data_IF_419177313603
#
_entry.id   IF_419177313603
#
_cell.length_a   1.000
_cell.length_b   1.000
_cell.length_c   1.000
_cell.angle_alpha   90.00
_cell.angle_beta   90.00
_cell.angle_gamma   90.00
#
_symmetry.space_group_name_H-M   'P 1'
#
loop_
_entity.id
_entity.type
_entity.pdbx_description
1 polymer ?
#
# COMPACT_ATOMS: atom_id res chain seq x y z
N UNK A 1 -21.35 99.39 74.17
CA UNK A 1 -20.90 98.01 72.88
C UNK A 1 -19.84 97.12 72.88
N UNK A 2 -20.18 96.23 74.59
CA UNK A 2 -19.14 95.38 75.37
C UNK A 2 -19.99 94.00 75.30
N UNK A 3 -20.96 94.15 74.86
CA UNK A 3 -21.78 92.75 74.58
C UNK A 3 -21.33 91.64 73.52
N UNK A 4 -21.41 92.78 72.10
CA UNK A 4 -21.22 92.00 70.79
C UNK A 4 -19.83 91.53 70.66
N UNK A 5 -18.90 91.89 71.04
CA UNK A 5 -17.20 91.16 70.94
C UNK A 5 -17.41 89.51 71.54
N UNK A 6 -18.10 89.72 72.93
CA UNK A 6 -17.61 88.60 73.50
C UNK A 6 -18.24 87.03 73.11
N UNK A 7 -19.77 87.54 72.22
CA UNK A 7 -20.22 86.32 71.59
C UNK A 7 -20.07 86.19 70.71
N UNK A 8 -19.04 86.91 69.51
CA UNK A 8 -17.97 86.60 68.28
C UNK A 8 -16.85 85.76 68.95
N UNK A 9 -16.52 85.85 70.34
CA UNK A 9 -15.59 85.01 70.31
C UNK A 9 -15.54 83.54 70.74
N UNK A 10 -17.10 83.42 71.82
CA UNK A 10 -17.62 82.46 72.17
C UNK A 10 -17.92 81.75 70.66
N UNK A 11 -18.77 82.30 69.78
CA UNK A 11 -18.76 81.22 68.28
C UNK A 11 -17.55 81.05 67.58
N UNK A 12 -16.70 81.72 67.78
CA UNK A 12 -15.14 81.27 67.11
C UNK A 12 -14.59 80.31 67.77
N UNK A 13 -14.41 80.12 69.28
CA UNK A 13 -13.93 79.25 69.76
C UNK A 13 -14.65 77.38 69.94
N UNK A 14 -16.04 77.89 69.36
CA UNK A 14 -17.31 76.56 69.28
C UNK A 14 -16.95 76.36 67.90
N UNK A 15 -16.50 77.20 67.26
CA UNK A 15 -16.33 76.02 65.67
C UNK A 15 -14.88 75.63 65.57
N UNK A 16 -14.11 76.47 66.49
CA UNK A 16 -12.90 76.03 66.38
C UNK A 16 -12.71 74.09 66.92
N UNK A 17 -13.56 73.99 68.25
CA UNK A 17 -13.72 73.26 69.01
C UNK A 17 -14.48 71.80 67.83
N UNK A 18 -15.09 72.22 67.00
CA UNK A 18 -15.60 70.89 66.10
C UNK A 18 -15.04 70.53 65.19
N UNK A 19 -13.76 71.34 64.29
CA UNK A 19 -13.28 71.14 63.44
C UNK A 19 -11.78 69.79 63.68
N UNK A 20 -11.38 69.55 65.38
CA UNK A 20 -10.36 68.93 65.80
C UNK A 20 -11.35 67.52 65.71
N UNK A 21 -12.49 66.88 66.12
CA UNK A 21 -13.12 65.51 65.85
C UNK A 21 -13.47 65.19 64.85
N UNK A 22 -13.06 65.44 63.85
CA UNK A 22 -13.49 64.59 62.38
C UNK A 22 -12.51 63.70 61.81
N UNK A 23 -11.24 63.09 62.45
CA UNK A 23 -10.30 62.70 61.91
C UNK A 23 -10.61 60.73 62.11
N UNK A 24 -11.60 60.42 62.91
CA UNK A 24 -11.06 59.23 63.33
C UNK A 24 -12.53 58.04 63.11
N UNK A 25 -13.45 58.23 61.91
CA UNK A 25 -14.28 57.62 61.64
C UNK A 25 -14.05 57.48 60.20
N UNK A 26 -12.68 57.39 59.84
CA UNK A 26 -12.54 56.62 58.69
C UNK A 26 -12.39 55.09 58.91
N UNK A 27 -12.75 54.10 58.34
CA UNK A 27 -12.89 52.82 59.04
C UNK A 27 -11.17 52.65 58.12
N UNK A 28 -10.66 51.80 59.16
CA UNK A 28 -8.63 51.15 58.46
C UNK A 28 -9.34 50.61 57.50
N UNK A 29 -8.47 50.63 56.40
CA UNK A 29 -8.71 50.09 55.42
C UNK A 29 -7.91 49.06 55.99
N UNK A 30 -8.32 47.42 56.09
CA UNK A 30 -7.95 46.12 56.42
C UNK A 30 -7.22 46.01 54.88
N UNK A 31 -5.97 46.05 55.25
CA UNK A 31 -5.43 45.53 54.38
C UNK A 31 -5.37 44.07 54.55
N UNK A 32 -6.18 43.71 53.57
CA UNK A 32 -6.18 42.12 53.36
C UNK A 32 -4.58 41.66 53.20
N UNK A 33 -4.17 40.61 54.15
CA UNK A 33 -2.55 40.29 53.98
C UNK A 33 -2.79 39.53 52.50
N UNK A 34 -1.59 39.52 51.46
CA UNK A 34 -1.78 39.19 50.51
C UNK A 34 -1.96 37.53 51.06
N UNK A 35 -2.90 36.72 49.83
CA UNK A 35 -3.27 35.64 49.84
C UNK A 35 -1.98 34.65 49.96
N UNK A 36 -1.87 33.48 50.96
CA UNK A 36 -0.76 32.72 51.15
C UNK A 36 -0.25 32.44 49.73
N UNK A 37 0.62 32.43 49.23
CA UNK A 37 1.38 31.72 47.93
C UNK A 37 1.35 30.35 48.07
N UNK A 38 0.01 29.61 46.93
CA UNK A 38 0.41 28.19 47.11
C UNK A 38 1.52 27.83 46.56
N UNK A 39 1.98 26.97 47.58
CA UNK A 39 3.20 25.99 47.46
C UNK A 39 3.40 25.61 45.64
N UNK A 40 4.26 25.81 44.71
CA UNK A 40 3.89 25.33 43.44
C UNK A 40 3.56 23.90 43.52
N UNK A 41 2.49 23.64 42.97
CA UNK A 41 2.34 22.33 42.81
C UNK A 41 3.54 21.06 42.43
N UNK A 42 3.65 20.32 43.47
CA UNK A 42 4.36 19.00 43.39
C UNK A 42 4.72 18.48 41.80
N UNK A 43 5.69 19.38 41.43
CA UNK A 43 6.10 18.53 39.65
C UNK A 43 6.16 16.97 39.88
N UNK A 44 5.11 16.32 39.39
CA UNK A 44 5.01 14.54 39.98
C UNK A 44 5.99 14.05 38.64
N UNK A 45 6.98 13.41 39.19
CA UNK A 45 8.05 13.32 38.13
C UNK A 45 7.48 11.97 37.49
N UNK A 46 7.65 11.86 36.44
CA UNK A 46 7.15 10.43 35.63
C UNK A 46 8.26 9.85 35.81
N UNK A 47 8.13 8.39 36.21
CA UNK A 47 9.65 7.64 36.56
C UNK A 47 8.61 6.61 36.04
N UNK A 48 9.52 6.07 34.97
CA UNK A 48 9.26 3.91 34.42
C UNK A 48 10.58 3.13 34.58
N UNK A 49 10.65 1.98 35.06
CA UNK A 49 11.49 0.81 35.31
C UNK A 49 12.06 0.50 34.04
N UNK A 50 13.59 0.60 33.81
CA UNK A 50 14.09 -0.52 32.86
C UNK A 50 13.73 -2.33 32.51
N UNK A 51 13.09 -2.40 31.82
CA UNK A 51 12.27 -3.95 32.35
C UNK A 51 12.64 -4.35 31.02
N UNK A 52 12.43 -5.91 31.00
CA UNK A 52 13.07 -7.03 29.43
C UNK A 52 11.80 -6.95 29.05
N UNK A 53 11.83 -7.61 27.98
CA UNK A 53 10.25 -7.82 27.33
C UNK A 53 10.88 -7.66 25.81
N UNK A 54 9.50 -8.32 25.03
CA UNK A 54 9.26 -8.73 23.41
C UNK A 54 9.29 -7.07 23.25
N UNK A 55 9.74 -6.91 21.80
CA UNK A 55 9.62 -5.55 21.03
C UNK A 55 10.17 -6.13 19.53
N UNK A 56 9.18 -5.05 18.85
CA UNK A 56 9.21 -5.73 17.06
C UNK A 56 8.81 -4.37 16.27
N UNK A 57 10.07 -4.13 15.44
CA UNK A 57 9.65 -2.82 14.84
C UNK A 57 8.83 -3.50 13.24
N UNK A 58 7.46 -2.84 13.12
CA UNK A 58 6.15 -3.14 12.45
C UNK A 58 6.21 -2.33 11.52
N UNK A 59 5.96 -3.17 10.31
CA UNK A 59 5.17 -2.12 9.42
C UNK A 59 3.83 -2.44 8.89
N UNK A 60 3.22 -1.80 9.62
CA UNK A 60 1.61 -2.16 9.05
C UNK A 60 0.91 -1.55 8.19
N UNK A 61 0.39 -2.48 6.91
CA UNK A 61 -0.33 -2.03 5.79
C UNK A 61 -1.08 -2.52 5.40
N UNK A 62 -1.82 -1.99 4.16
CA UNK A 62 -2.88 -3.15 3.40
C UNK A 62 -2.38 -3.83 2.19
N UNK A 63 -3.10 -5.31 2.19
CA UNK A 63 -2.34 -5.99 0.84
C UNK A 63 -3.61 -6.53 0.48
N UNK A 64 -3.50 -5.93 -0.69
CA UNK A 64 -4.96 -6.68 -1.83
C UNK A 64 -4.71 -8.08 -2.13
N UNK A 65 -5.57 -8.77 -2.02
CA UNK A 65 -5.48 -10.63 -2.59
C UNK A 65 -5.79 -10.35 -4.17
N UNK A 66 -4.48 -10.71 -4.58
CA UNK A 66 -4.48 -11.35 -6.16
C UNK A 66 -4.28 -12.83 -6.35
N UNK A 67 -4.15 -12.81 -7.61
CA UNK A 67 -4.32 -14.04 -7.99
C UNK A 67 -2.68 -14.32 -8.21
N UNK A 68 -2.14 -15.39 -8.19
CA UNK A 68 -0.41 -15.78 -8.45
C UNK A 68 -0.40 -15.61 -9.84
N UNK A 69 -1.64 -16.32 -11.06
CA UNK A 69 -1.44 -16.72 -12.01
C UNK A 69 -2.54 -15.31 -12.54
N UNK A 70 -2.41 -14.38 -13.58
CA UNK A 70 -3.06 -13.22 -14.00
C UNK A 70 -2.30 -13.32 -15.69
N UNK A 71 -3.70 -13.09 -16.57
CA UNK A 71 -3.10 -12.65 -17.78
C UNK A 71 -4.19 -11.78 -18.22
N UNK A 72 -3.48 -10.50 -18.79
CA UNK A 72 -4.12 -9.35 -19.46
C UNK A 72 -4.28 -10.09 -20.91
N UNK A 73 -5.34 -9.62 -21.22
CA UNK A 73 -5.44 -9.99 -22.38
C UNK A 73 -6.07 -8.92 -23.73
N UNK A 74 -5.48 -8.93 -24.70
CA UNK A 74 -5.65 -7.55 -25.67
C UNK A 74 -5.95 -8.36 -27.15
N UNK A 75 -6.33 -7.49 -28.55
CA UNK A 75 -6.30 -8.08 -29.47
C UNK A 75 -5.04 -8.01 -30.12
N UNK A 76 -4.65 -8.57 -30.87
CA UNK A 76 -3.76 -8.05 -31.72
C UNK A 76 -3.57 -7.33 -32.83
N UNK A 77 -4.54 -6.83 -33.38
CA UNK A 77 -4.94 -5.79 -34.13
C UNK A 77 -6.14 -4.80 -33.78
N UNK A 78 -6.50 -3.81 -34.59
CA UNK A 78 -7.07 -2.81 -33.79
C UNK A 78 -8.46 -2.90 -34.84
N UNK A 79 -9.71 -2.71 -34.29
CA UNK A 79 -10.79 -2.91 -34.81
C UNK A 79 -12.42 -2.61 -34.28
N UNK A 80 -13.36 -2.73 -34.76
CA UNK A 80 -14.31 -2.78 -33.55
C UNK A 80 -15.18 -3.77 -33.26
N UNK A 81 -15.28 -3.81 -31.86
CA UNK A 81 -16.17 -5.14 -30.75
C UNK A 81 -17.36 -5.48 -31.44
N UNK A 82 -17.10 -6.70 -32.03
CA UNK A 82 -18.36 -7.17 -32.27
C UNK A 82 -19.23 -7.93 -31.20
N UNK A 83 -18.35 -8.98 -30.67
CA UNK A 83 -18.88 -9.63 -29.50
C UNK A 83 -17.80 -9.49 -27.97
N UNK A 84 -18.85 -8.90 -26.99
CA UNK A 84 -18.27 -9.70 -25.42
C UNK A 84 -19.10 -10.64 -25.37
N UNK A 85 -18.57 -11.64 -24.67
CA UNK A 85 -19.36 -12.68 -24.22
C UNK A 85 -18.55 -13.27 -22.64
N UNK A 86 -18.19 -12.52 -22.04
CA UNK A 86 -18.04 -12.30 -20.73
C UNK A 86 -18.06 -10.98 -19.80
N UNK A 87 -18.53 -11.02 -18.38
CA UNK A 87 -18.84 -10.13 -17.35
C UNK A 87 -17.80 -10.55 -16.46
N UNK A 88 -17.50 -9.34 -15.67
CA UNK A 88 -16.24 -9.50 -14.49
C UNK A 88 -16.98 -10.28 -13.44
N UNK A 89 -16.31 -10.99 -12.75
CA UNK A 89 -16.56 -12.31 -12.19
C UNK A 89 -17.06 -13.61 -12.27
N UNK A 90 -17.52 -13.85 -14.19
CA UNK A 90 -17.26 -14.85 -14.88
C UNK A 90 -16.48 -16.01 -14.81
N UNK A 91 -16.74 -17.58 -14.72
CA UNK A 91 -15.70 -18.53 -14.64
C UNK A 91 -15.59 -19.01 -16.27
N UNK A 92 -14.20 -19.13 -16.31
CA UNK A 92 -14.38 -18.97 -17.99
C UNK A 92 -12.81 -20.47 -18.14
N UNK A 93 -13.24 -21.61 -18.98
CA UNK A 93 -12.13 -22.12 -19.51
C UNK A 93 -10.87 -22.03 -20.00
N UNK A 94 -10.13 -22.72 -19.80
CA UNK A 94 -8.97 -22.35 -21.37
C UNK A 94 -9.58 -22.67 -22.58
N UNK A 95 -9.07 -22.27 -23.33
CA UNK A 95 -9.10 -21.72 -24.96
C UNK A 95 -10.98 -21.14 -25.26
N UNK A 96 -11.97 -20.95 -24.14
CA UNK A 96 -13.05 -20.66 -24.45
C UNK A 96 -13.02 -18.45 -25.18
N UNK A 97 -13.79 -18.51 -25.86
CA UNK A 97 -13.56 -17.06 -26.35
C UNK A 97 -14.40 -16.35 -25.68
N UNK A 98 -13.64 -15.25 -24.86
CA UNK A 98 -14.07 -14.22 -24.35
C UNK A 98 -14.74 -12.99 -25.08
N UNK A 99 -14.16 -12.60 -26.21
CA UNK A 99 -14.25 -11.57 -27.15
C UNK A 99 -14.33 -11.85 -28.96
N UNK A 100 -14.83 -10.73 -29.81
CA UNK A 100 -14.60 -11.06 -31.19
C UNK A 100 -14.35 -9.73 -31.83
N UNK A 101 -13.69 -9.39 -32.30
CA UNK A 101 -13.87 -8.34 -33.21
C UNK A 101 -14.78 -8.28 -34.61
N UNK A 102 -15.03 -7.17 -35.26
CA UNK A 102 -15.49 -7.18 -36.10
C UNK A 102 -14.76 -7.75 -37.58
N UNK A 103 -14.97 -9.35 -37.97
CA UNK A 103 -14.09 -9.62 -39.24
C UNK A 103 -14.16 -9.01 -40.72
N UNK A 104 -15.83 -8.62 -40.87
CA UNK A 104 -16.10 -8.18 -42.05
C UNK A 104 -16.21 -9.07 -42.90
N UNK A 105 -15.51 -9.69 -44.25
CA UNK A 105 -15.50 -10.18 -45.04
C UNK A 105 -14.34 -11.38 -44.50
N UNK A 106 -13.63 -11.31 -43.99
CA UNK A 106 -12.65 -12.06 -43.60
C UNK A 106 -12.51 -13.76 -43.61
N UNK A 107 -14.10 -14.18 -42.96
CA UNK A 107 -14.06 -15.36 -42.82
C UNK A 107 -14.25 -15.76 -44.39
N UNK A 108 -14.94 -15.42 -45.21
CA UNK A 108 -15.45 -15.15 -46.79
C UNK A 108 -14.07 -15.64 -47.86
N UNK A 109 -13.06 -14.45 -46.90
CA UNK A 109 -11.74 -14.71 -47.91
C UNK A 109 -11.00 -15.98 -47.37
N UNK A 110 -10.76 -16.42 -45.82
CA UNK A 110 -10.11 -17.37 -45.64
C UNK A 110 -10.73 -18.39 -46.41
N UNK A 111 -11.81 -18.81 -46.66
CA UNK A 111 -12.86 -19.94 -46.97
C UNK A 111 -12.21 -19.64 -48.50
N UNK A 112 -12.62 -18.48 -49.65
CA UNK A 112 -11.77 -18.78 -50.87
C UNK A 112 -10.11 -19.06 -50.88
N UNK A 113 -9.30 -18.80 -50.13
CA UNK A 113 -7.87 -18.86 -49.60
C UNK A 113 -7.70 -20.63 -49.66
N UNK A 114 -9.12 -21.04 -48.68
CA UNK A 114 -9.00 -22.54 -48.67
C UNK A 114 -8.90 -23.44 -49.95
N UNK A 115 -10.27 -23.06 -51.00
CA UNK A 115 -10.35 -23.92 -51.89
C UNK A 115 -9.48 -23.51 -53.06
N UNK A 116 -8.82 -22.09 -53.26
CA UNK A 116 -7.48 -21.76 -54.35
C UNK A 116 -6.28 -22.76 -53.59
N UNK A 117 -6.25 -23.12 -52.41
CA UNK A 117 -4.74 -24.35 -52.08
C UNK A 117 -5.63 -25.78 -52.17
N UNK A 118 -7.00 -25.97 -52.42
CA UNK A 118 -6.92 -27.45 -52.39
C UNK A 118 -6.78 -27.05 -54.31
N UNK A 119 -7.17 -26.31 -54.65
CA UNK A 119 -6.98 -26.38 -56.42
C UNK A 119 -5.67 -26.63 -56.46
N UNK A 120 -4.70 -25.98 -55.89
CA UNK A 120 -3.20 -25.94 -55.76
C UNK A 120 -2.58 -27.40 -55.56
N UNK A 121 -3.03 -27.44 -54.99
CA UNK A 121 -2.98 -28.85 -54.20
C UNK A 121 -2.95 -30.05 -55.13
N UNK A 122 -4.53 -30.24 -55.92
CA UNK A 122 -4.76 -31.08 -56.83
C UNK A 122 -3.83 -31.01 -58.15
N UNK A 123 -3.45 -29.56 -58.87
CA UNK A 123 -2.74 -29.54 -59.68
C UNK A 123 -1.16 -29.87 -59.44
N UNK A 124 -0.67 -29.77 -58.46
CA UNK A 124 0.54 -29.75 -57.54
C UNK A 124 0.79 -31.61 -57.69
N UNK A 125 -0.42 -32.57 -57.28
CA UNK A 125 -0.84 -33.52 -57.44
C UNK A 125 -0.82 -34.40 -58.76
N UNK A 126 -1.25 -33.97 -59.72
CA UNK A 126 -1.19 -34.14 -60.81
C UNK A 126 0.14 -33.56 -61.60
N UNK A 127 0.51 -32.74 -61.44
CA UNK A 127 1.91 -32.68 -61.97
C UNK A 127 3.28 -33.77 -61.82
N UNK A 128 3.09 -33.91 -60.36
CA UNK A 128 3.68 -34.98 -60.01
C UNK A 128 3.86 -36.16 -60.78
N UNK A 129 2.44 -36.68 -60.41
CA UNK A 129 2.11 -37.81 -61.31
C UNK A 129 2.44 -38.01 -62.98
N UNK A 130 2.47 -36.83 -63.67
CA UNK A 130 3.35 -36.62 -64.79
C UNK A 130 4.86 -36.45 -64.90
N UNK A 131 5.14 -36.09 -64.36
CA UNK A 131 6.82 -36.04 -63.85
C UNK A 131 7.40 -36.76 -64.61
N UNK A 132 8.21 -36.17 -65.82
CA UNK A 132 9.07 -37.18 -66.80
C UNK A 132 8.59 -37.64 -67.60
N UNK A 133 7.20 -37.55 -67.61
CA UNK A 133 6.26 -37.88 -68.90
C UNK A 133 6.31 -37.19 -69.96
N UNK A 134 5.63 -35.87 -69.27
CA UNK A 134 4.67 -34.85 -69.79
C UNK A 134 5.41 -33.57 -69.39
N UNK A 135 5.86 -33.50 -67.98
CA UNK A 135 6.08 -32.46 -67.29
C UNK A 135 7.40 -32.16 -66.46
N UNK A 136 7.94 -31.09 -67.01
CA UNK A 136 9.99 -30.90 -67.06
C UNK A 136 9.40 -30.95 -65.10
N UNK A 137 10.73 -30.97 -64.55
CA UNK A 137 11.23 -30.61 -63.48
C UNK A 137 11.26 -29.39 -62.67
N UNK A 138 11.32 -27.90 -63.80
CA UNK A 138 10.89 -27.09 -64.16
C UNK A 138 9.94 -26.43 -63.39
N UNK A 139 8.63 -26.89 -64.44
CA UNK A 139 7.14 -26.77 -64.38
C UNK A 139 6.19 -27.28 -63.24
N UNK A 140 7.29 -28.21 -62.69
CA UNK A 140 6.57 -29.12 -61.34
C UNK A 140 7.18 -27.88 -59.95
N UNK A 141 8.66 -27.46 -60.28
CA UNK A 141 8.86 -26.74 -59.47
C UNK A 141 8.28 -25.74 -59.07
N UNK A 142 7.41 -24.92 -60.46
CA UNK A 142 6.40 -23.49 -60.28
C UNK A 142 5.26 -24.42 -59.80
N UNK A 143 4.50 -25.49 -60.20
CA UNK A 143 3.56 -25.87 -59.43
C UNK A 143 3.60 -25.96 -57.90
N UNK A 144 4.73 -27.06 -57.24
CA UNK A 144 5.40 -26.32 -56.29
C UNK A 144 5.00 -25.21 -55.46
N UNK A 145 5.73 -24.40 -55.91
CA UNK A 145 5.74 -22.73 -55.12
C UNK A 145 4.30 -21.99 -55.44
N UNK A 146 3.41 -22.32 -56.79
CA UNK A 146 2.02 -22.03 -56.74
C UNK A 146 1.14 -23.08 -55.36
N UNK A 147 1.61 -23.86 -54.95
CA UNK A 147 0.97 -24.38 -53.80
C UNK A 147 1.58 -23.40 -52.13
N UNK A 148 2.72 -23.36 -52.68
CA UNK A 148 3.16 -22.95 -51.16
C UNK A 148 2.63 -21.79 -50.88
N UNK A 149 2.47 -20.64 -51.46
CA UNK A 149 2.12 -19.57 -52.52
C UNK A 149 0.33 -19.46 -51.54
N UNK A 150 -0.12 -20.39 -51.94
CA UNK A 150 -1.75 -20.98 -51.26
C UNK A 150 -1.85 -21.00 -49.30
N UNK A 151 -0.71 -21.95 -49.00
CA UNK A 151 -0.84 -22.62 -47.85
C UNK A 151 -0.31 -20.94 -47.06
N UNK A 152 1.18 -20.19 -47.50
CA UNK A 152 0.83 -18.80 -47.19
C UNK A 152 -0.30 -18.25 -47.08
N UNK A 153 -0.91 -18.07 -47.86
CA UNK A 153 -1.72 -16.93 -47.54
C UNK A 153 -3.02 -18.00 -46.77
N UNK A 154 -3.86 -18.89 -46.72
CA UNK A 154 -4.29 -19.53 -45.95
C UNK A 154 -3.71 -18.99 -44.63
N UNK A 155 -2.66 -18.99 -44.00
CA UNK A 155 -2.16 -19.13 -42.59
C UNK A 155 -1.50 -17.78 -42.27
N UNK A 156 -1.61 -16.70 -43.97
CA UNK A 156 -1.83 -15.50 -43.10
C UNK A 156 -3.24 -14.93 -42.68
N UNK A 157 -4.30 -15.47 -43.39
CA UNK A 157 -5.42 -15.32 -42.92
C UNK A 157 -6.21 -15.98 -41.66
N UNK A 158 -5.66 -17.29 -41.51
CA UNK A 158 -5.93 -17.73 -40.09
C UNK A 158 -5.43 -16.77 -39.49
N UNK A 159 -4.18 -16.34 -39.00
CA UNK A 159 -3.75 -15.31 -37.87
C UNK A 159 -4.36 -14.35 -37.73
N UNK A 160 -4.75 -13.90 -39.03
CA UNK A 160 -5.48 -12.46 -38.67
C UNK A 160 -6.90 -12.36 -38.07
N UNK A 161 -7.52 -13.79 -38.47
CA UNK A 161 -8.84 -14.14 -37.88
C UNK A 161 -8.12 -14.26 -36.34
N UNK A 162 -7.47 -14.78 -36.10
CA UNK A 162 -6.90 -15.53 -34.64
C UNK A 162 -6.42 -13.94 -34.08
N UNK A 163 -5.71 -13.45 -34.47
CA UNK A 163 -5.48 -11.91 -34.09
C UNK A 163 -6.89 -10.88 -33.71
N UNK A 164 -8.13 -11.33 -34.29
CA UNK A 164 -9.36 -10.92 -34.38
C UNK A 164 -10.39 -11.15 -33.27
N UNK A 165 -9.50 -12.25 -31.95
CA UNK A 165 -10.17 -13.51 -30.83
C UNK A 165 -9.49 -13.14 -30.17
N UNK A 166 -10.01 -13.14 -28.71
CA UNK A 166 -9.78 -13.14 -27.17
C UNK A 166 -9.79 -14.23 -26.65
N UNK A 167 -9.08 -15.34 -25.96
CA UNK A 167 -9.53 -16.28 -25.46
C UNK A 167 -8.67 -16.86 -24.34
N UNK A 168 -9.44 -17.59 -23.74
CA UNK A 168 -8.57 -17.25 -22.01
C UNK A 168 -7.61 -18.34 -22.40
N UNK A 169 -6.13 -18.11 -21.66
CA UNK A 169 -5.18 -19.17 -21.72
C UNK A 169 -5.07 -20.63 -20.57
N UNK A 170 -6.24 -19.94 -19.76
CA UNK A 170 -6.54 -20.87 -18.81
C UNK A 170 -7.51 -20.98 -18.33
N UNK A 171 -8.11 -22.15 -17.22
CA UNK A 171 -9.33 -22.36 -16.62
C UNK A 171 -8.96 -21.25 -15.38
N UNK A 172 -9.92 -20.19 -15.53
CA UNK A 172 -9.79 -18.92 -14.02
C UNK A 172 -11.19 -18.41 -14.26
N UNK A 173 -11.14 -16.98 -13.87
CA UNK A 173 -12.20 -15.99 -13.58
C UNK A 173 -11.82 -14.99 -14.13
N UNK A 174 -13.05 -14.04 -14.70
CA UNK A 174 -12.98 -12.59 -15.37
C UNK A 174 -12.70 -11.57 -13.80
N UNK A 175 -11.72 -11.00 -13.98
CA UNK A 175 -11.43 -10.06 -12.86
C UNK A 175 -11.92 -8.64 -13.78
N UNK A 176 -11.79 -8.12 -14.54
CA UNK A 176 -12.51 -6.92 -15.09
C UNK A 176 -12.35 -6.96 -16.70
N UNK A 177 -12.73 -6.13 -17.25
CA UNK A 177 -13.59 -6.11 -18.60
C UNK A 177 -13.53 -4.55 -18.92
N UNK A 178 -12.62 -4.11 -20.32
CA UNK A 178 -12.18 -2.50 -20.24
C UNK A 178 -12.63 -2.24 -21.41
N UNK A 179 -13.48 -2.71 -21.97
CA UNK A 179 -13.90 -2.65 -23.42
C UNK A 179 -15.57 -3.01 -23.38
N UNK A 180 -16.95 -2.43 -24.33
CA UNK A 180 -17.89 -2.72 -24.37
C UNK A 180 -18.04 -3.50 -26.15
N UNK A 181 -18.93 -3.84 -26.36
CA UNK A 181 -19.78 -4.09 -27.46
C UNK A 181 -20.04 -3.25 -28.51
N UNK A 182 -19.30 -2.83 -29.37
CA UNK A 182 -19.45 -1.75 -30.75
C UNK A 182 -18.50 -0.47 -30.22
N UNK A 183 -17.52 -0.81 -29.86
CA UNK A 183 -16.48 0.04 -29.19
C UNK A 183 -15.18 -0.22 -30.26
N UNK A 184 -14.71 1.13 -30.60
CA UNK A 184 -13.47 0.83 -30.97
C UNK A 184 -12.15 0.53 -30.40
N UNK A 185 -11.22 -0.52 -30.94
CA UNK A 185 -10.43 -1.40 -30.07
C UNK A 185 -9.23 -1.08 -30.67
N UNK A 186 -7.93 -0.73 -29.90
CA UNK A 186 -6.83 -0.52 -30.50
C UNK A 186 -5.77 -1.58 -30.00
N UNK A 187 -4.78 -2.17 -31.50
CA UNK A 187 -4.36 -3.43 -31.12
C UNK A 187 -3.16 -3.12 -29.51
N UNK A 188 -3.04 -4.63 -28.73
CA UNK A 188 -2.20 -4.31 -27.61
C UNK A 188 -2.66 -3.72 -26.72
N UNK A 189 -4.21 -2.99 -26.70
CA UNK A 189 -4.86 -2.50 -25.29
C UNK A 189 -5.66 -3.31 -24.58
N UNK A 190 -5.37 -3.44 -23.33
CA UNK A 190 -6.04 -4.44 -22.16
C UNK A 190 -7.54 -4.33 -22.76
N UNK A 191 -8.27 -5.41 -22.66
CA UNK A 191 -9.59 -5.47 -23.03
C UNK A 191 -10.07 -6.51 -21.98
N UNK A 192 -9.75 -7.40 -21.65
CA UNK A 192 -10.14 -8.36 -20.06
C UNK A 192 -8.79 -8.78 -19.46
N UNK A 193 -9.19 -9.50 -18.30
CA UNK A 193 -8.32 -9.55 -17.02
C UNK A 193 -8.53 -10.61 -16.94
N UNK A 194 -8.38 -12.09 -16.86
CA UNK A 194 -8.54 -13.30 -16.76
C UNK A 194 -7.87 -13.84 -15.33
N UNK A 195 -7.92 -14.09 -13.58
CA UNK A 195 -7.13 -14.65 -13.02
C UNK A 195 -7.37 -16.37 -12.66
N UNK A 196 -6.48 -16.81 -12.14
CA UNK A 196 -6.54 -18.50 -11.88
C UNK A 196 -6.84 -18.23 -9.88
N UNK A 197 -8.30 -18.70 -9.83
CA UNK A 197 -8.40 -18.22 -8.26
C UNK A 197 -7.95 -19.63 -7.49
N UNK A 198 -7.33 -20.32 -7.99
CA UNK A 198 -6.34 -21.51 -6.95
C UNK A 198 -5.51 -21.11 -5.93
N UNK A 199 -4.59 -20.12 -6.87
CA UNK A 199 -3.34 -19.98 -6.00
C UNK A 199 -3.81 -18.10 -5.95
N UNK A 200 -3.72 -17.86 -4.35
CA UNK A 200 -3.79 -16.71 -4.33
C UNK A 200 -2.51 -16.19 -3.38
N UNK A 201 -2.45 -15.03 -3.90
CA UNK A 201 -0.99 -14.39 -2.98
C UNK A 201 -1.51 -12.87 -2.32
N UNK A 202 -1.18 -12.53 -1.25
CA UNK A 202 -1.24 -10.89 -0.95
C UNK A 202 -0.09 -10.17 -1.60
N UNK A 203 -0.49 -8.72 -2.36
CA UNK A 203 -0.17 -7.59 -3.17
C UNK A 203 0.09 -7.06 -1.74
N UNK A 204 1.31 -5.83 -1.46
CA UNK A 204 1.30 -5.01 -0.63
C UNK A 204 2.37 -3.96 -1.82
N UNK A 205 1.99 -2.78 -2.07
CA UNK A 205 2.26 -1.81 -2.71
C UNK A 205 2.92 -0.58 -1.03
N UNK A 206 4.00 -0.47 -1.06
CA UNK A 206 4.87 -0.19 -0.12
C UNK A 206 5.10 1.49 -0.37
N UNK A 207 4.90 2.93 0.47
CA UNK A 207 4.95 3.74 0.55
C UNK A 207 6.67 3.87 -0.26
N UNK A 208 6.61 5.13 -0.86
CA UNK A 208 8.31 5.50 -0.96
C UNK A 208 9.06 5.69 0.08
N UNK A 209 8.54 6.17 1.22
CA UNK A 209 9.48 5.97 2.52
C UNK A 209 9.37 5.01 3.60
N UNK A 210 9.17 3.74 3.39
CA UNK A 210 9.73 2.67 3.74
C UNK A 210 10.64 2.22 3.37
N UNK A 211 11.76 1.56 4.10
CA UNK A 211 13.18 1.42 3.57
C UNK A 211 12.90 -0.23 3.00
N UNK A 212 12.62 -0.43 1.85
CA UNK A 212 12.80 -1.64 1.31
C UNK A 212 13.86 -2.38 1.56
N UNK A 213 15.24 -1.98 1.50
CA UNK A 213 16.28 -2.73 2.10
C UNK A 213 16.39 -3.68 3.28
N UNK A 214 15.63 -3.60 4.06
CA UNK A 214 14.94 -4.22 5.23
C UNK A 214 14.37 -5.09 5.67
N UNK A 215 13.74 -4.76 3.98
CA UNK A 215 12.48 -6.25 4.07
C UNK A 215 13.66 -7.55 3.30
N UNK A 216 13.43 -8.22 3.45
CA UNK A 216 14.18 -9.90 2.72
C UNK A 216 13.45 -11.08 2.51
N UNK A 217 13.71 -11.73 1.31
CA UNK A 217 12.72 -12.94 1.25
C UNK A 217 12.48 -13.68 2.17
N UNK A 218 11.41 -14.68 2.20
CA UNK A 218 11.58 -15.56 3.74
C UNK A 218 11.51 -14.35 4.65
N UNK A 219 11.23 -13.49 5.29
CA UNK A 219 10.35 -12.71 6.67
C UNK A 219 8.82 -12.94 6.57
N UNK A 220 8.64 -12.44 8.13
CA UNK A 220 7.61 -13.13 8.76
C UNK A 220 6.40 -12.18 8.63
N UNK A 221 5.65 -12.13 8.54
CA UNK A 221 4.60 -11.46 8.15
C UNK A 221 3.15 -12.03 8.90
N UNK A 222 2.44 -11.44 9.73
CA UNK A 222 0.95 -11.42 10.48
C UNK A 222 -0.07 -10.78 9.20
N UNK A 223 -1.56 -11.81 9.17
CA UNK A 223 -2.09 -11.06 7.78
C UNK A 223 -3.58 -11.13 8.55
N UNK A 224 -4.32 -10.61 8.98
CA UNK A 224 -5.40 -10.61 9.33
C UNK A 224 -6.52 -10.95 8.24
N UNK A 225 -7.23 -12.33 8.57
CA UNK A 225 -8.00 -12.77 7.76
C UNK A 225 -9.45 -12.03 7.92
N UNK A 226 -9.78 -12.21 9.15
CA UNK A 226 -11.00 -11.79 9.22
C UNK A 226 -11.04 -11.57 11.06
N UNK A 227 -11.44 -10.24 11.19
CA UNK A 227 -11.67 -9.23 12.51
C UNK A 227 -10.63 -9.40 13.61
N UNK A 228 -10.36 -10.42 14.78
CA UNK A 228 -9.22 -10.53 15.01
C UNK A 228 -8.63 -11.87 14.80
N UNK A 229 -8.78 -12.74 13.72
CA UNK A 229 -8.03 -13.80 13.49
C UNK A 229 -7.08 -13.26 12.50
N UNK A 230 -5.51 -13.61 13.05
CA UNK A 230 -4.46 -13.36 12.15
C UNK A 230 -4.18 -15.10 11.92
N UNK A 231 -3.10 -15.12 10.53
CA UNK A 231 -2.47 -15.76 10.05
C UNK A 231 -0.79 -15.70 9.91
N UNK A 232 -0.02 -16.52 9.82
CA UNK A 232 1.52 -16.63 9.26
C UNK A 232 1.54 -16.65 8.18
N UNK A 233 2.38 -15.71 7.65
CA UNK A 233 2.53 -15.47 6.21
C UNK A 233 4.00 -15.30 5.79
N UNK A 234 4.34 -15.48 4.68
CA UNK A 234 6.00 -15.12 4.68
C UNK A 234 6.01 -14.14 3.27
N UNK A 235 7.47 -13.22 3.17
CA UNK A 235 7.44 -12.35 1.80
C UNK A 235 8.07 -13.57 0.74
N UNK A 236 7.26 -13.84 0.27
CA UNK A 236 7.48 -14.42 -1.05
C UNK A 236 8.58 -13.82 -2.17
N UNK A 237 8.07 -12.55 -2.36
CA UNK A 237 9.17 -12.06 -3.69
C UNK A 237 8.89 -10.56 -3.14
N UNK A 238 10.07 -10.18 -3.27
CA UNK A 238 10.12 -8.15 -3.84
C UNK A 238 10.01 -8.11 -5.10
N UNK A 239 9.28 -7.02 -5.59
CA UNK A 239 9.12 -6.89 -7.09
C UNK A 239 9.38 -5.11 -7.00
N UNK A 240 10.98 -4.86 -7.34
CA UNK A 240 10.76 -3.72 -8.00
C UNK A 240 10.61 -3.10 -9.22
N UNK A 241 9.90 -2.42 -9.54
CA UNK A 241 9.16 -1.58 -10.46
C UNK A 241 10.57 -1.41 -11.92
N UNK A 242 10.93 -2.15 -12.83
CA UNK A 242 11.70 -1.15 -13.57
C UNK A 242 11.76 -0.08 -14.28
N UNK A 243 12.89 0.97 -14.34
CA UNK A 243 13.03 2.22 -14.48
C UNK A 243 12.35 2.34 -15.83
N UNK A 244 10.82 2.36 -15.90
CA UNK A 244 10.28 2.78 -17.06
C UNK A 244 8.78 3.00 -16.96
N UNK A 245 7.82 2.74 -16.22
CA UNK A 245 6.92 2.96 -15.66
C UNK A 245 6.62 4.37 -15.06
N UNK A 246 6.02 5.59 -15.91
CA UNK A 246 6.29 6.92 -14.89
C UNK A 246 5.46 7.38 -14.28
N UNK A 247 4.09 6.43 -13.45
CA UNK A 247 3.22 6.78 -13.02
C UNK A 247 3.42 5.55 -11.29
N UNK A 248 3.86 4.36 -11.33
CA UNK A 248 4.08 3.72 -10.36
C UNK A 248 5.12 2.75 -10.06
N UNK A 249 6.13 3.70 -9.67
CA UNK A 249 7.66 2.77 -9.17
C UNK A 249 7.78 2.40 -7.64
N UNK A 250 6.37 2.33 -7.30
CA UNK A 250 6.26 1.35 -5.86
C UNK A 250 6.87 0.09 -5.92
N UNK A 251 7.57 -0.07 -4.81
CA UNK A 251 8.01 -1.84 -4.06
C UNK A 251 6.96 -2.42 -4.25
N UNK A 252 6.62 -3.55 -5.17
CA UNK A 252 5.30 -4.22 -4.63
C UNK A 252 5.56 -5.53 -3.68
N UNK A 253 5.22 -5.92 -2.74
CA UNK A 253 5.92 -7.05 -1.58
C UNK A 253 4.57 -8.41 -2.19
N UNK A 254 4.99 -9.36 -2.27
CA UNK A 254 4.54 -10.75 -2.60
C UNK A 254 4.63 -11.63 -1.17
N UNK A 255 3.12 -11.67 -0.70
CA UNK A 255 3.33 -12.44 0.01
C UNK A 255 2.40 -13.67 0.41
N UNK A 256 2.69 -15.00 0.98
CA UNK A 256 2.13 -16.23 0.98
C UNK A 256 1.79 -16.59 2.27
N UNK A 257 0.78 -17.19 2.53
CA UNK A 257 0.35 -18.03 3.38
C UNK A 257 0.98 -18.77 4.11
N UNK A 258 1.28 -19.28 5.25
CA UNK A 258 1.96 -20.83 5.85
C UNK A 258 1.14 -21.53 5.53
N UNK A 259 -0.07 -21.60 5.76
CA UNK A 259 -1.31 -22.42 5.72
C UNK A 259 -2.33 -22.06 4.13
N UNK A 260 -1.98 -23.29 3.63
CA UNK A 260 -2.53 -23.05 2.49
C UNK A 260 -4.20 -23.47 2.16
N UNK A 261 -4.41 -23.94 3.25
CA UNK A 261 -5.75 -23.77 3.75
C UNK A 261 -6.63 -22.78 3.88
N UNK A 262 -6.17 -22.02 4.57
CA UNK A 262 -7.25 -20.68 4.49
C UNK A 262 -7.57 -20.08 3.50
N UNK A 263 -8.82 -19.92 3.47
CA UNK A 263 -9.55 -19.07 1.78
C UNK A 263 -9.51 -17.92 2.16
N UNK A 264 -8.53 -17.11 1.15
CA UNK A 264 -8.50 -16.23 0.56
C UNK A 264 -9.61 -15.66 -0.11
N UNK A 265 -10.56 -13.95 0.38
CA UNK A 265 -11.09 -13.89 -0.99
C UNK A 265 -10.68 -13.14 -1.98
N UNK A 266 -10.92 -13.49 -3.24
CA UNK A 266 -9.66 -12.75 -4.36
C UNK A 266 -10.34 -11.70 -4.45
N UNK A 267 -9.47 -10.18 -4.49
CA UNK A 267 -9.66 -8.68 -4.70
C UNK A 267 -9.91 -8.07 -3.42
N UNK A 268 -10.23 -8.46 -2.13
CA UNK A 268 -10.19 -8.31 -1.06
C UNK A 268 -8.63 -7.48 -0.17
N UNK A 269 -9.35 -6.75 0.36
CA UNK A 269 -8.03 -6.00 1.41
C UNK A 269 -8.17 -6.07 2.55
N UNK A 270 -6.61 -6.73 3.18
CA UNK A 270 -6.30 -7.29 4.77
C UNK A 270 -5.32 -6.51 4.86
N UNK A 271 -5.54 -6.49 6.21
CA UNK A 271 -4.26 -5.92 6.38
C UNK A 271 -3.26 -7.07 7.38
N UNK A 272 -2.07 -6.24 6.83
CA UNK A 272 -0.67 -6.74 6.91
C UNK A 272 -0.17 -5.95 7.84
N UNK A 273 1.07 -7.25 8.54
CA UNK A 273 1.59 -6.65 9.52
C UNK A 273 3.04 -7.74 8.99
N UNK A 274 4.39 -6.57 8.90
CA UNK A 274 5.87 -7.24 8.13
C UNK A 274 6.59 -7.01 9.45
N UNK A 275 6.74 -7.89 10.04
CA UNK A 275 8.05 -7.55 11.12
C UNK A 275 9.57 -7.46 10.18
N UNK A 276 9.70 -6.35 10.75
CA UNK A 276 10.94 -5.82 9.88
C UNK A 276 12.22 -6.44 10.82
N UNK A 277 12.16 -6.10 12.69
CA UNK A 277 13.11 -6.66 13.54
C UNK A 277 12.60 -6.80 14.71
N UNK A 278 12.80 -7.85 15.21
CA UNK A 278 12.00 -8.35 16.51
C UNK A 278 13.38 -8.96 17.72
N UNK A 279 13.06 -8.98 18.82
CA UNK A 279 13.82 -8.53 19.75
C UNK A 279 12.92 -9.60 21.13
N UNK A 280 12.97 -10.71 21.80
CA UNK A 280 12.48 -10.92 22.58
C UNK A 280 12.85 -10.81 23.70
N UNK A 281 13.89 -10.82 24.27
CA UNK A 281 14.45 -10.39 25.76
C UNK A 281 15.62 -8.70 25.73
N UNK A 282 14.75 -7.78 25.44
CA UNK A 282 15.35 -6.96 24.99
C UNK A 282 15.06 -5.87 26.70
N UNK A 283 16.33 -5.03 26.74
CA UNK A 283 15.81 -3.97 27.43
C UNK A 283 15.05 -2.80 27.14
N UNK A 284 13.71 -2.90 27.48
CA UNK A 284 12.69 -1.76 27.14
C UNK A 284 12.20 -0.20 28.22
N UNK A 285 12.35 0.92 27.10
CA UNK A 285 12.29 2.01 28.04
C UNK A 285 10.69 2.49 26.83
N UNK A 286 9.93 3.39 27.70
CA UNK A 286 8.99 4.31 26.92
C UNK A 286 10.08 5.06 25.82
N UNK A 287 9.34 5.11 24.27
CA UNK A 287 10.10 6.19 23.72
C UNK A 287 10.09 7.75 24.02
N UNK A 288 9.28 7.75 24.80
CA UNK A 288 8.91 9.53 24.85
C UNK A 288 10.22 9.90 26.16
N UNK A 289 10.40 8.74 26.90
CA UNK A 289 12.19 9.50 28.31
C UNK A 289 13.38 9.36 27.33
N UNK A 290 13.23 8.72 26.28
CA UNK A 290 14.69 9.25 25.06
C UNK A 290 15.02 10.57 24.68
N UNK A 291 15.68 11.04 25.03
CA UNK A 291 15.80 12.93 24.69
C UNK A 291 17.45 12.47 24.02
N UNK A 292 16.86 13.67 22.65
CA UNK A 292 17.90 13.51 21.43
C UNK A 292 18.57 15.30 21.65
N UNK A 293 20.05 15.18 21.49
CA UNK A 293 20.42 16.73 21.11
C UNK A 293 22.11 16.57 20.55
N UNK A 294 22.01 17.22 19.43
CA UNK A 294 23.11 17.15 18.46
C UNK A 294 23.40 15.67 17.88
N UNK A 295 22.48 15.03 17.92
CA UNK A 295 23.06 13.25 17.44
C UNK A 295 22.87 12.81 18.63
N UNK A 296 23.36 12.80 19.94
CA UNK A 296 23.40 12.44 21.04
C UNK A 296 22.04 11.91 21.37
N UNK A 297 21.75 10.58 21.78
CA UNK A 297 20.86 9.75 22.73
C UNK A 297 20.82 9.82 24.17
N UNK A 298 19.96 10.26 24.56
CA UNK A 298 20.70 10.22 26.61
C UNK A 298 19.18 9.68 26.96
N UNK A 299 19.08 9.32 28.41
CA UNK A 299 17.80 9.41 29.56
C UNK A 299 18.27 10.27 30.21
N UNK A 300 17.53 10.41 31.35
CA UNK A 300 17.92 10.84 32.57
C UNK A 300 17.58 9.67 33.73
N UNK A 301 18.76 9.13 34.39
CA UNK A 301 18.24 8.03 35.44
C UNK A 301 17.81 8.46 36.81
N UNK A 302 17.27 8.05 37.42
CA UNK A 302 17.22 8.86 39.25
C UNK A 302 17.94 7.74 39.76
N UNK A 303 19.21 7.85 40.33
CA UNK A 303 19.75 7.53 41.34
C UNK A 303 19.38 8.33 42.81
N UNK A 304 18.71 7.61 43.86
CA UNK A 304 18.39 8.20 45.22
C UNK A 304 17.61 9.40 44.79
N UNK A 305 17.62 10.52 45.33
CA UNK A 305 17.32 11.93 44.73
C UNK A 305 18.30 12.38 44.30
N UNK A 306 18.78 12.02 42.98
CA UNK A 306 20.01 12.58 41.87
C UNK A 306 19.63 12.43 40.78
N UNK A 307 19.43 13.34 40.08
CA UNK A 307 19.39 12.91 38.33
C UNK A 307 20.33 12.74 37.75
N UNK A 308 20.54 11.52 36.84
CA UNK A 308 21.91 11.74 36.10
C UNK A 308 21.47 11.40 34.83
N UNK A 309 22.41 12.39 33.87
CA UNK A 309 21.85 11.85 31.98
C UNK A 309 23.21 10.63 32.04
N UNK A 310 22.85 9.93 31.19
CA UNK A 310 23.20 8.91 30.74
C UNK A 310 23.23 8.35 29.54
N UNK A 311 24.23 8.38 28.73
CA UNK A 311 24.11 8.06 27.35
C UNK A 311 23.55 6.95 26.85
N UNK A 312 22.43 6.52 25.72
CA UNK A 312 22.29 5.24 25.74
C UNK A 312 22.20 5.11 24.13
N UNK A 313 22.57 3.78 24.03
CA UNK A 313 22.29 3.21 22.39
C UNK A 313 21.15 2.82 22.20
N UNK A 314 20.46 3.01 21.30
CA UNK A 314 19.27 2.55 21.23
C UNK A 314 19.38 1.66 20.03
N UNK A 315 18.43 0.34 20.04
CA UNK A 315 17.98 -0.25 18.74
C UNK A 315 17.04 -0.30 18.10
N UNK A 316 16.09 -1.51 18.42
CA UNK A 316 14.80 -1.52 17.85
C UNK A 316 13.99 -0.36 18.30
N UNK A 317 13.09 0.07 17.29
CA UNK A 317 12.43 0.94 17.43
C UNK A 317 10.50 0.89 17.86
N UNK A 318 10.56 0.30 18.30
CA UNK A 318 8.61 0.05 18.24
C UNK A 318 7.94 1.07 18.47
N UNK A 319 6.47 0.93 18.62
CA UNK A 319 5.32 1.81 18.43
C UNK A 319 5.63 3.02 19.53
N UNK A 320 5.84 1.95 20.84
CA UNK A 320 5.77 3.07 22.12
C UNK A 320 7.04 2.73 23.11
N UNK A 321 7.52 1.68 22.58
CA UNK A 321 8.99 1.69 23.68
C UNK A 321 10.14 1.38 22.55
N UNK A 322 11.41 1.70 23.22
CA UNK A 322 12.39 1.71 22.16
C UNK A 322 13.31 0.24 22.97
N UNK A 323 14.44 -0.40 22.71
CA UNK A 323 15.38 -1.39 23.02
C UNK A 323 16.63 -0.48 23.54
N UNK A 324 17.34 -1.11 24.59
CA UNK A 324 18.51 -0.48 24.73
C UNK A 324 19.22 -1.15 24.82
N UNK A 325 20.66 -1.08 23.96
CA UNK A 325 21.71 -2.16 23.52
C UNK A 325 22.72 -1.56 24.90
N UNK A 326 22.72 -0.56 24.86
CA UNK A 326 23.42 -0.02 26.15
C UNK A 326 23.48 1.30 26.55
N UNK A 327 24.09 1.30 28.07
CA UNK A 327 23.92 2.55 28.47
C UNK A 327 22.93 2.52 29.84
N UNK A 328 21.61 1.39 29.90
CA UNK A 328 21.22 1.35 30.99
C UNK A 328 21.45 -0.41 31.16
N UNK A 329 20.54 -0.58 32.49
CA UNK A 329 20.67 -1.93 33.50
C UNK A 329 19.27 -2.11 33.56
N UNK A 330 18.99 -3.45 33.85
CA UNK A 330 17.46 -3.58 34.00
C UNK A 330 17.55 -3.45 35.19
N UNK A 331 15.78 -2.78 35.84
CA UNK A 331 15.74 -2.24 37.24
C UNK A 331 16.09 -0.63 37.61
N UNK A 332 16.89 -0.19 36.50
CA UNK A 332 17.04 1.31 36.86
C UNK A 332 15.53 2.16 36.59
N UNK A 333 15.83 3.32 37.26
CA UNK A 333 14.39 4.18 37.06
C UNK A 333 15.34 5.26 36.61
N UNK A 334 14.44 5.19 35.48
CA UNK A 334 13.99 6.52 34.37
C UNK A 334 13.21 7.54 34.58
N UNK A 335 13.64 8.70 34.19
CA UNK A 335 12.76 9.58 34.43
C UNK A 335 12.00 10.05 33.17
N UNK A 336 10.74 10.44 33.01
CA UNK A 336 9.75 11.26 32.05
C UNK A 336 10.12 12.09 31.92
N UNK A 337 9.24 12.46 30.78
CA UNK A 337 9.02 14.18 30.64
C UNK A 337 8.23 14.96 31.17
#
# INVERSE_FOLDING_TARGET
>A
MLGLKRQLLILSALALMTMGAGCSLLPAEQVDAPPPLLSPPEARTITYTVERGYIADELRTLGRVAAVRESTLYFRRSGRMRQLLVEPGDAVKKDQVLARLETGDLEHRLKLAQVDLELAEMEFQRAKSLLGLEISPHDMKMKELVKQKAVLEVERLEEELEASTIRAPFDGRVVSVYARERDAVEAYRTVVKVADPVELEIQVSLPYSADVNKLVRGQKVLVNITGDQWADGYIHQIAVSDEGSTLDNQPVVHIRLEDPAINLEFDSLIRVVILLEEAEDALLIPKSVVRSYMGRKFVRVLEGDSRREVDVVVGIEGDTHVQILKGLEEGQIVIGR
#
